data_IF_957520616204
#
_entry.id   IF_957520616204
#
_cell.length_a   1.000
_cell.length_b   1.000
_cell.length_c   1.000
_cell.angle_alpha   90.00
_cell.angle_beta   90.00
_cell.angle_gamma   90.00
#
_symmetry.space_group_name_H-M   'P 1'
#
loop_
_entity.id
_entity.type
_entity.pdbx_description
1 polymer ?
#
# COMPACT_ATOMS: atom_id res chain seq x y z
N UNK A 1 -11.82 26.66 -2.00
CA UNK A 1 -11.14 25.53 -1.96
C UNK A 1 -9.71 26.19 -1.18
N UNK A 2 -8.87 25.06 0.38
CA UNK A 2 -7.68 25.89 0.89
C UNK A 2 -6.83 25.72 0.27
N UNK A 3 -5.78 26.58 0.08
CA UNK A 3 -3.72 26.61 0.21
C UNK A 3 -3.72 25.28 -0.07
N UNK A 4 -3.75 24.18 1.30
CA UNK A 4 -3.76 23.21 1.64
C UNK A 4 -3.89 22.01 0.54
N UNK A 5 -5.04 22.02 0.17
CA UNK A 5 -5.53 21.18 -0.55
C UNK A 5 -5.10 21.30 -2.19
N UNK A 6 -4.27 22.12 -2.30
CA UNK A 6 -3.81 22.22 -3.35
C UNK A 6 -2.73 21.90 -3.69
N UNK A 7 -1.66 22.09 -2.55
CA UNK A 7 -0.28 21.13 -2.42
C UNK A 7 -0.21 19.93 -2.98
N UNK A 8 -1.29 18.94 -2.17
CA UNK A 8 -1.26 17.74 -2.08
C UNK A 8 -1.73 17.36 -3.11
N UNK A 9 -2.56 17.86 -4.02
CA UNK A 9 -2.77 17.24 -5.31
C UNK A 9 -1.75 17.73 -6.25
N UNK A 10 -1.04 19.09 -6.39
CA UNK A 10 -0.35 19.08 -7.22
C UNK A 10 1.19 18.21 -7.05
N UNK A 11 1.16 17.44 -5.64
CA UNK A 11 2.86 16.95 -5.73
C UNK A 11 2.34 15.04 -6.38
N UNK A 12 0.95 15.08 -6.36
CA UNK A 12 0.66 13.44 -7.78
C UNK A 12 0.34 13.73 -8.82
N UNK A 13 -0.02 15.04 -9.01
CA UNK A 13 -0.33 15.50 -10.92
C UNK A 13 1.29 15.23 -11.05
N UNK A 14 1.97 15.88 -10.53
CA UNK A 14 3.38 16.18 -10.98
C UNK A 14 3.87 14.74 -11.92
N UNK A 15 3.98 13.57 -11.11
CA UNK A 15 4.12 12.40 -10.95
C UNK A 15 3.74 11.99 -12.55
N UNK A 16 2.65 12.28 -12.58
CA UNK A 16 1.53 11.54 -13.58
C UNK A 16 1.61 12.65 -15.20
N UNK A 17 3.13 13.21 -15.29
CA UNK A 17 3.02 13.93 -16.72
C UNK A 17 2.80 13.17 -17.76
N UNK A 18 2.01 13.65 -19.11
CA UNK A 18 1.42 12.68 -19.78
C UNK A 18 2.36 11.65 -20.76
N UNK A 19 2.15 10.42 -20.35
CA UNK A 19 2.16 9.74 -21.22
C UNK A 19 1.18 9.12 -21.70
N UNK A 20 0.92 9.68 -23.16
CA UNK A 20 -0.58 9.97 -23.71
C UNK A 20 -1.91 9.10 -23.43
N UNK A 21 -2.47 11.09 -23.15
CA UNK A 21 -3.77 10.85 -22.58
C UNK A 21 -4.97 9.41 -24.01
N UNK A 22 -5.64 9.07 -23.50
CA UNK A 22 -7.06 8.85 -24.52
C UNK A 22 -8.15 9.31 -23.72
N UNK A 23 -8.72 9.95 -25.19
CA UNK A 23 -10.15 9.99 -24.59
C UNK A 23 -10.87 8.87 -23.76
N UNK A 24 -11.65 9.53 -23.13
CA UNK A 24 -12.76 8.64 -22.54
C UNK A 24 -12.57 8.59 -21.01
N UNK A 25 -13.29 7.46 -19.97
CA UNK A 25 -13.01 7.44 -19.11
C UNK A 25 -13.08 5.94 -18.42
N UNK A 26 -11.88 5.65 -17.97
CA UNK A 26 -11.48 3.84 -18.00
C UNK A 26 -12.13 3.70 -15.86
N UNK A 27 -12.86 3.18 -15.47
CA UNK A 27 -13.06 2.62 -14.38
C UNK A 27 -12.71 1.29 -13.69
N UNK A 28 -12.18 0.85 -14.43
CA UNK A 28 -11.50 -0.44 -14.01
C UNK A 28 -10.43 -0.42 -13.30
N UNK A 29 -9.95 0.31 -12.11
CA UNK A 29 -8.75 1.16 -11.19
C UNK A 29 -8.13 -0.36 -10.90
N UNK A 30 -6.87 0.02 -10.70
CA UNK A 30 -6.12 -1.28 -9.54
C UNK A 30 -5.61 -0.46 -8.43
N UNK A 31 -6.05 -1.39 -7.54
CA UNK A 31 -5.53 -0.71 -6.14
C UNK A 31 -4.31 -2.01 -5.98
N UNK A 32 -3.02 -1.46 -5.57
CA UNK A 32 -2.09 -2.43 -4.77
C UNK A 32 -1.64 -1.56 -3.53
N UNK A 33 -2.38 -2.38 -2.76
CA UNK A 33 -2.34 -2.80 -1.00
C UNK A 33 -1.32 -3.53 -0.70
N UNK A 34 -0.83 -3.44 0.54
CA UNK A 34 -0.56 -4.54 1.51
C UNK A 34 0.60 -3.45 2.65
N UNK A 35 1.39 -4.08 3.93
CA UNK A 35 1.98 -3.03 4.68
C UNK A 35 3.15 -2.49 3.92
N UNK A 36 3.62 -1.04 4.25
CA UNK A 36 4.75 -0.77 3.41
C UNK A 36 5.63 -1.02 3.83
N UNK A 37 6.90 -0.89 2.91
CA UNK A 37 7.94 -2.11 2.70
C UNK A 37 7.73 -3.63 2.17
N UNK A 38 6.82 -4.20 2.03
CA UNK A 38 6.22 -5.15 0.76
C UNK A 38 6.12 -5.17 -0.67
N UNK A 39 6.62 -4.45 -1.02
CA UNK A 39 7.27 -3.88 -2.73
C UNK A 39 6.14 -3.94 -3.24
N UNK A 40 5.06 -3.31 -2.51
CA UNK A 40 3.52 -1.74 -3.10
C UNK A 40 4.25 -1.60 -4.51
N UNK A 41 5.09 -0.18 -3.67
CA UNK A 41 5.87 0.33 -4.66
C UNK A 41 6.12 0.11 -6.20
N UNK A 42 7.17 -1.14 -6.14
CA UNK A 42 7.37 -1.90 -7.19
C UNK A 42 6.33 -2.19 -7.74
N UNK A 43 5.59 -3.57 -7.52
CA UNK A 43 4.10 -3.62 -8.04
C UNK A 43 3.02 -2.84 -9.22
N UNK A 44 3.15 -1.41 -8.18
CA UNK A 44 2.29 -0.35 -8.88
C UNK A 44 3.06 0.37 -9.56
N UNK A 45 4.24 0.99 -9.51
CA UNK A 45 4.99 1.01 -11.04
C UNK A 45 4.87 0.08 -12.44
N UNK A 46 5.77 -1.07 -12.08
CA UNK A 46 5.33 -2.48 -12.96
C UNK A 46 4.21 -2.49 -13.73
N UNK A 47 3.24 -2.32 -13.10
CA UNK A 47 1.63 -2.39 -13.33
C UNK A 47 1.09 -1.05 -14.65
N UNK A 48 1.34 -0.25 -13.84
CA UNK A 48 1.24 1.20 -14.32
C UNK A 48 2.35 1.93 -15.31
N UNK A 49 2.76 1.25 -15.76
CA UNK A 49 3.77 1.13 -16.67
C UNK A 49 3.84 0.34 -17.79
N UNK A 50 2.13 -0.56 -18.29
CA UNK A 50 1.83 -1.18 -18.98
C UNK A 50 0.76 -0.44 -20.17
N UNK A 51 0.99 -0.89 -21.24
CA UNK A 51 0.23 -0.05 -22.22
C UNK A 51 -1.02 0.14 -21.66
N UNK A 52 -1.93 1.44 -21.24
CA UNK A 52 -2.72 1.71 -21.17
C UNK A 52 -3.23 1.67 -19.97
N UNK A 53 -1.94 1.80 -19.19
CA UNK A 53 -2.22 1.77 -17.36
C UNK A 53 -1.47 3.42 -17.34
N UNK A 54 -1.65 3.69 -15.95
CA UNK A 54 -0.61 4.79 -15.37
C UNK A 54 -0.53 4.26 -14.17
N UNK A 55 0.28 4.67 -13.27
CA UNK A 55 1.01 4.71 -11.51
C UNK A 55 0.64 6.21 -11.21
N UNK A 56 -0.35 5.94 -10.04
CA UNK A 56 -0.83 7.26 -9.92
C UNK A 56 0.49 7.59 -8.15
N UNK A 57 0.95 6.61 -8.34
CA UNK A 57 1.62 6.34 -6.42
C UNK A 57 1.06 6.55 -5.46
N UNK A 58 1.68 6.98 -4.57
CA UNK A 58 0.86 7.51 -3.40
C UNK A 58 -0.27 9.09 -3.39
N UNK A 59 -1.32 8.56 -3.63
CA UNK A 59 -2.07 9.52 -3.56
C UNK A 59 -2.13 10.46 -2.37
N UNK A 60 -1.36 11.33 -2.53
CA UNK A 60 -1.18 12.45 -1.09
C UNK A 60 -2.75 12.52 -0.45
N UNK A 61 -3.36 13.28 -1.51
CA UNK A 61 -5.01 13.39 -1.04
C UNK A 61 -5.83 12.81 -0.17
N UNK A 62 -5.49 11.28 -0.64
CA UNK A 62 -6.30 10.33 -0.34
C UNK A 62 -5.79 9.73 0.88
N UNK A 63 -4.45 9.63 0.87
CA UNK A 63 -3.31 9.25 2.22
C UNK A 63 -3.59 10.07 2.97
N UNK A 64 -3.92 11.22 3.30
CA UNK A 64 -4.35 12.25 4.62
C UNK A 64 -5.79 12.46 4.92
N UNK A 65 -6.93 11.51 4.15
CA UNK A 65 -8.31 11.51 4.13
C UNK A 65 -8.40 10.37 4.65
N UNK A 66 -7.65 8.84 4.60
CA UNK A 66 -7.59 7.84 5.12
C UNK A 66 -7.99 7.77 6.27
N UNK A 67 -7.66 8.00 7.32
CA UNK A 67 -7.97 8.31 8.63
C UNK A 67 -9.50 8.97 9.22
N UNK A 68 -9.70 9.63 8.35
CA UNK A 68 -11.41 9.91 8.48
C UNK A 68 -12.50 9.26 7.61
N UNK A 69 -11.74 8.13 7.04
CA UNK A 69 -12.09 7.22 6.50
C UNK A 69 -12.80 6.44 6.80
N UNK A 70 -11.80 5.53 7.47
CA UNK A 70 -11.76 4.38 8.31
C UNK A 70 -13.09 4.28 9.04
N UNK A 71 -14.13 3.39 8.51
CA UNK A 71 -15.35 3.06 9.58
C UNK A 71 -16.56 3.76 9.30
N UNK A 72 -16.15 5.27 8.49
CA UNK A 72 -17.38 5.86 7.73
C UNK A 72 -17.93 5.52 6.57
N UNK A 73 -19.30 5.56 6.92
CA UNK A 73 -20.58 5.42 5.53
C UNK A 73 -20.23 5.58 4.57
N UNK A 74 -19.56 7.37 4.38
CA UNK A 74 -19.31 8.01 3.12
C UNK A 74 -17.91 7.68 2.49
N UNK A 75 -17.24 6.89 3.08
CA UNK A 75 -16.29 6.74 2.48
C UNK A 75 -15.70 6.54 0.75
N UNK A 76 -16.71 5.38 0.38
CA UNK A 76 -16.56 5.02 -0.93
C UNK A 76 -17.04 6.34 -2.15
N UNK A 77 -17.66 7.22 -1.10
CA UNK A 77 -18.17 9.01 -1.91
C UNK A 77 -16.80 9.72 -2.10
N UNK A 78 -16.54 9.68 -0.90
CA UNK A 78 -14.90 10.68 -1.25
C UNK A 78 -13.91 10.05 -1.68
N UNK A 79 -13.26 8.87 -1.31
CA UNK A 79 -13.04 7.97 -2.23
C UNK A 79 -12.51 8.26 -3.94
N UNK A 80 -13.81 8.34 -4.31
CA UNK A 80 -14.49 8.32 -5.42
C UNK A 80 -14.04 9.98 -6.06
N UNK A 81 -14.68 10.52 -5.71
CA UNK A 81 -14.30 11.97 -5.49
C UNK A 81 -12.89 12.20 -5.75
N UNK A 82 -12.20 11.79 -4.50
CA UNK A 82 -10.39 12.37 -4.10
C UNK A 82 -9.60 11.71 -6.11
N UNK A 83 -10.35 10.24 -6.04
CA UNK A 83 -9.22 9.83 -7.40
C UNK A 83 -9.63 10.33 -8.52
N UNK A 84 -10.84 10.80 -8.73
CA UNK A 84 -11.30 11.38 -10.00
C UNK A 84 -10.70 13.18 -10.67
N UNK A 85 -10.94 13.28 -9.20
CA UNK A 85 -10.26 14.85 -8.89
C UNK A 85 -8.91 15.06 -9.45
N UNK A 86 -8.04 14.01 -9.13
CA UNK A 86 -6.11 13.80 -9.33
C UNK A 86 -6.06 12.85 -10.77
N UNK A 87 -6.99 12.46 -10.98
CA UNK A 87 -6.98 11.62 -12.18
C UNK A 87 -7.26 12.68 -13.79
N UNK A 88 -8.52 13.93 -13.01
CA UNK A 88 -9.04 14.68 -14.10
C UNK A 88 -7.25 15.78 -14.37
N UNK A 89 -6.92 15.87 -13.25
CA UNK A 89 -6.12 17.21 -13.45
C UNK A 89 -4.63 16.84 -13.61
N UNK A 90 -4.66 15.26 -13.53
CA UNK A 90 -3.71 14.58 -14.35
C UNK A 90 -3.89 14.39 -15.79
N UNK A 91 -4.93 14.25 -16.41
CA UNK A 91 -5.20 14.32 -17.51
C UNK A 91 -5.08 13.04 -18.00
N UNK A 92 -5.57 11.84 -17.09
CA UNK A 92 -5.60 10.42 -16.97
C UNK A 92 -6.61 9.60 -17.27
N UNK A 93 -7.30 10.65 -17.54
CA UNK A 93 -8.97 9.64 -16.81
C UNK A 93 -9.36 8.16 -17.91
N UNK A 94 -8.94 8.52 -18.85
CA UNK A 94 -8.71 7.48 -19.90
C UNK A 94 -7.94 6.36 -19.79
N UNK A 95 -6.52 6.46 -19.10
CA UNK A 95 -6.04 5.62 -18.30
C UNK A 95 -6.55 4.97 -17.54
N UNK A 96 -6.34 3.46 -17.50
CA UNK A 96 -6.32 2.45 -15.76
C UNK A 96 -5.11 2.88 -15.24
N UNK A 97 -6.07 3.32 -13.75
CA UNK A 97 -5.08 4.17 -13.08
C UNK A 97 -4.93 2.86 -11.96
N UNK A 98 -3.33 3.01 -11.31
CA UNK A 98 -2.87 1.88 -10.43
C UNK A 98 -2.55 3.33 -9.23
N UNK A 99 -3.37 2.77 -8.43
CA UNK A 99 -3.13 3.36 -6.93
C UNK A 99 -2.56 2.50 -6.09
N UNK A 100 -1.53 3.29 -5.29
CA UNK A 100 -0.65 2.68 -4.63
C UNK A 100 -0.54 3.55 -3.09
N UNK A 101 -1.65 3.57 -2.18
CA UNK A 101 -1.45 4.22 -1.16
C UNK A 101 -1.48 3.24 0.01
N UNK A 102 -0.48 2.89 0.77
CA UNK A 102 -0.50 1.57 1.70
C UNK A 102 -1.92 1.86 2.51
N UNK A 103 -2.19 2.85 3.18
CA UNK A 103 -3.38 3.08 4.33
C UNK A 103 -4.41 2.74 3.41
N UNK A 104 -4.99 2.34 2.13
CA UNK A 104 -5.93 2.38 1.37
C UNK A 104 -6.27 0.55 1.86
N UNK A 105 -5.27 -0.44 2.83
CA UNK A 105 -5.81 -1.08 2.76
C UNK A 105 -6.69 -1.39 4.29
N UNK A 106 -6.83 -0.39 4.70
CA UNK A 106 -7.75 -0.10 6.14
C UNK A 106 -9.25 0.14 5.29
N UNK A 107 -9.43 0.57 3.90
CA UNK A 107 -10.53 1.26 3.29
C UNK A 107 -10.56 0.64 2.20
N UNK A 108 -10.35 -0.42 1.65
CA UNK A 108 -10.37 -1.09 0.78
C UNK A 108 -11.46 -1.26 0.20
N UNK A 109 -12.62 -1.56 1.35
CA UNK A 109 -13.28 -2.14 0.60
C UNK A 109 -14.62 -0.94 0.08
N UNK A 110 -14.38 0.01 0.46
CA UNK A 110 -14.79 1.18 0.46
C UNK A 110 -14.18 1.68 -1.21
N UNK A 111 -12.87 1.68 -1.12
CA UNK A 111 -12.59 2.00 -2.65
C UNK A 111 -12.63 0.90 -3.51
N UNK A 112 -13.00 -0.19 -3.61
CA UNK A 112 -13.64 -1.28 -4.37
C UNK A 112 -15.06 -1.30 -4.67
N UNK A 113 -15.93 -0.28 -3.66
CA UNK A 113 -17.39 0.26 -3.83
C UNK A 113 -17.62 1.25 -4.90
N UNK A 114 -16.76 2.39 -4.35
CA UNK A 114 -16.31 3.86 -4.98
C UNK A 114 -15.62 3.33 -6.71
N UNK A 115 -15.33 2.56 -7.13
CA UNK A 115 -15.06 1.70 -8.55
C UNK A 115 -15.77 0.49 -8.38
N UNK A 116 -17.03 0.06 -9.48
CA UNK A 116 -16.99 -1.29 -8.90
C UNK A 116 -16.30 -2.37 -9.69
N UNK A 117 -15.54 -2.03 -11.33
CA UNK A 117 -14.85 -2.57 -12.18
C UNK A 117 -13.51 -2.66 -11.63
N UNK A 118 -13.11 -1.94 -10.43
CA UNK A 118 -11.74 -1.75 -10.17
C UNK A 118 -11.48 -3.41 -9.23
N UNK A 119 -10.16 -3.63 -9.31
CA UNK A 119 -9.87 -4.68 -8.72
C UNK A 119 -8.43 -4.55 -7.70
N UNK A 120 -8.23 -5.51 -6.80
CA UNK A 120 -7.18 -4.91 -5.61
C UNK A 120 -6.05 -5.91 -6.09
N UNK A 121 -4.77 -5.81 -5.82
CA UNK A 121 -3.15 -6.33 -6.15
C UNK A 121 -2.72 -6.49 -4.50
N UNK A 122 -3.10 -7.24 -4.10
CA UNK A 122 -2.61 -7.77 -2.02
C UNK A 122 -1.45 -8.47 -2.34
N UNK A 123 -0.24 -7.28 -2.31
CA UNK A 123 0.75 -7.92 -1.94
C UNK A 123 1.68 -8.55 -0.57
N UNK A 124 2.10 -9.23 -0.13
CA UNK A 124 2.23 -9.98 0.99
C UNK A 124 3.67 -10.32 1.08
N UNK A 125 4.51 -9.82 2.14
CA UNK A 125 6.19 -9.90 2.53
C UNK A 125 6.36 -10.39 3.92
N UNK A 126 7.20 -11.56 4.12
CA UNK A 126 7.62 -12.22 5.31
C UNK A 126 7.35 -10.19 6.30
N UNK A 127 7.09 -11.01 7.49
CA UNK A 127 6.59 -9.55 8.42
C UNK A 127 7.89 -9.51 8.86
N UNK A 128 8.94 -10.26 9.13
CA UNK A 128 10.21 -10.31 9.53
C UNK A 128 11.31 -9.27 8.56
N UNK A 129 11.79 -9.39 7.17
CA UNK A 129 12.00 -8.85 6.58
C UNK A 129 11.92 -7.16 5.83
N UNK A 130 10.02 -7.24 5.89
CA UNK A 130 9.23 -5.70 6.01
C UNK A 130 9.95 -5.21 7.21
N UNK A 131 9.78 -5.49 8.07
CA UNK A 131 10.37 -4.59 9.85
C UNK A 131 11.59 -4.56 9.40
N UNK A 132 12.79 -4.89 9.26
CA UNK A 132 14.26 -4.63 9.00
C UNK A 132 14.17 -3.55 7.96
N UNK A 133 13.06 -3.31 7.18
CA UNK A 133 12.98 -2.64 6.04
C UNK A 133 12.56 -1.21 7.05
N UNK A 134 11.38 -1.58 7.46
CA UNK A 134 10.73 -0.24 8.75
C UNK A 134 11.77 0.71 9.39
N UNK A 135 12.72 -0.36 10.09
CA UNK A 135 14.10 -0.35 11.04
C UNK A 135 14.92 0.70 10.15
N UNK A 136 15.47 0.64 9.20
CA UNK A 136 15.78 1.39 8.44
C UNK A 136 15.54 2.32 7.69
N UNK A 137 14.01 2.86 7.66
CA UNK A 137 13.50 3.86 7.74
C UNK A 137 13.25 4.99 9.08
N UNK A 138 12.85 4.53 9.79
CA UNK A 138 12.65 5.36 11.31
C UNK A 138 11.75 5.74 11.57
N UNK A 139 10.65 5.54 10.58
CA UNK A 139 9.18 5.81 10.77
C UNK A 139 8.67 5.71 11.80
N UNK A 140 9.02 4.68 12.49
CA UNK A 140 7.83 4.74 13.96
C UNK A 140 9.26 4.53 15.15
N UNK A 141 10.42 5.28 15.07
CA UNK A 141 11.67 5.16 16.17
C UNK A 141 10.81 6.40 17.08
N UNK A 142 11.01 6.26 17.99
CA UNK A 142 10.29 7.05 19.27
C UNK A 142 11.21 8.62 19.15
N UNK A 143 12.58 8.58 18.93
CA UNK A 143 13.20 10.14 18.68
C UNK A 143 12.84 10.75 17.47
N UNK A 144 12.23 9.80 16.57
CA UNK A 144 11.70 10.45 14.93
C UNK A 144 10.62 11.55 15.04
N UNK A 145 11.21 12.82 14.77
CA UNK A 145 10.09 13.76 14.64
C UNK A 145 10.06 14.18 13.15
N UNK A 146 8.86 14.86 12.86
CA UNK A 146 8.34 15.49 11.16
C UNK A 146 7.09 14.36 11.08
N UNK A 147 7.11 14.75 9.67
CA UNK A 147 5.87 13.80 8.70
C UNK A 147 5.94 13.92 7.31
N UNK A 148 5.24 12.62 6.98
CA UNK A 148 5.36 12.06 5.48
C UNK A 148 4.41 13.40 4.36
N UNK A 149 4.98 12.77 3.71
CA UNK A 149 3.74 13.69 2.53
C UNK A 149 2.41 13.82 2.29
N UNK A 150 2.07 13.65 3.36
CA UNK A 150 0.66 13.60 3.87
C UNK A 150 0.73 14.01 4.94
N UNK A 151 1.60 14.73 5.73
CA UNK A 151 1.63 15.08 7.05
C UNK A 151 1.33 14.34 7.76
N UNK A 152 1.02 12.82 8.14
CA UNK A 152 1.10 12.55 8.80
C UNK A 152 2.13 12.12 9.82
N UNK A 153 2.06 12.23 11.12
CA UNK A 153 3.40 12.24 11.75
C UNK A 153 4.18 10.87 11.66
N UNK A 154 5.32 10.64 11.90
CA UNK A 154 6.40 9.98 12.31
C UNK A 154 5.93 10.09 13.78
N UNK A 155 7.24 8.61 14.23
CA UNK A 155 7.17 8.14 15.67
C UNK A 155 6.43 7.33 16.39
N UNK A 156 6.73 7.15 17.70
CA UNK A 156 6.12 6.06 18.52
C UNK A 156 4.58 6.06 18.56
N UNK A 157 3.91 7.94 18.44
CA UNK A 157 2.60 8.05 18.52
C UNK A 157 1.49 6.85 18.12
N UNK A 158 0.59 6.57 18.85
CA UNK A 158 -0.38 6.07 18.10
C UNK A 158 -1.31 6.43 16.67
N UNK A 159 -0.95 5.38 15.97
CA UNK A 159 -2.45 6.01 14.79
C UNK A 159 -3.54 5.50 14.68
N UNK A 160 -3.91 6.10 13.68
CA UNK A 160 -5.82 5.48 13.73
C UNK A 160 -5.69 3.63 13.26
N UNK A 161 -4.86 3.17 13.13
CA UNK A 161 -5.33 1.77 12.31
C UNK A 161 -4.80 0.90 14.12
N UNK A 162 -4.15 1.53 15.37
CA UNK A 162 -3.65 0.81 15.84
C UNK A 162 -5.36 0.46 16.93
N UNK A 163 -5.43 -0.48 17.12
CA UNK A 163 -6.42 -0.91 18.17
C UNK A 163 -6.55 0.26 19.52
N UNK A 164 -7.96 0.79 20.00
CA UNK A 164 -8.15 1.49 20.92
C UNK A 164 -7.51 1.08 22.35
N UNK A 165 -7.62 0.15 22.18
CA UNK A 165 -7.49 -0.48 23.88
C UNK A 165 -5.77 -0.68 23.83
N UNK A 166 -5.35 -1.05 22.86
CA UNK A 166 -3.80 -1.10 23.07
C UNK A 166 -2.89 0.26 22.27
N UNK A 167 -3.32 1.56 22.64
CA UNK A 167 -3.07 2.82 22.40
C UNK A 167 -1.50 2.67 22.90
N UNK A 168 -1.74 3.16 24.41
CA UNK A 168 -0.64 3.42 25.62
C UNK A 168 0.43 1.94 25.06
N UNK A 169 0.22 0.31 24.95
CA UNK A 169 1.24 -0.44 25.16
C UNK A 169 1.93 0.14 23.71
N UNK A 170 1.35 -0.01 22.58
CA UNK A 170 1.71 0.64 21.33
C UNK A 170 3.17 2.11 21.13
N UNK A 171 2.50 2.72 21.92
CA UNK A 171 3.38 3.81 21.93
C UNK A 171 4.71 3.75 23.16
N UNK A 172 4.60 2.84 24.04
CA UNK A 172 5.91 2.71 24.67
C UNK A 172 6.46 1.21 24.22
N UNK A 173 5.85 0.63 23.04
CA UNK A 173 6.56 -0.79 22.67
C UNK A 173 8.16 -0.17 22.21
N UNK A 174 9.19 -1.20 22.07
CA UNK A 174 10.35 -1.23 21.17
C UNK A 174 9.95 -0.77 19.68
N UNK A 175 10.83 0.31 18.89
CA UNK A 175 10.72 0.17 17.44
C UNK A 175 10.18 -1.31 16.54
N UNK A 176 10.65 -2.84 17.03
CA UNK A 176 10.57 -3.76 16.18
C UNK A 176 8.78 -4.34 16.87
N UNK A 177 8.41 -3.81 17.69
CA UNK A 177 6.97 -4.26 17.94
C UNK A 177 6.55 -3.24 17.20
N UNK A 178 6.65 -2.08 17.00
CA UNK A 178 5.36 -0.89 16.66
C UNK A 178 5.81 -1.28 14.78
N UNK A 179 6.51 -1.64 14.27
CA UNK A 179 6.96 -2.21 12.90
C UNK A 179 6.37 -3.56 12.56
N UNK A 180 6.20 -4.50 13.82
CA UNK A 180 5.73 -5.62 13.35
C UNK A 180 4.13 -5.60 13.15
N UNK A 181 3.88 -4.74 14.11
CA UNK A 181 2.46 -4.61 14.44
C UNK A 181 1.69 -3.64 13.34
N UNK A 182 2.64 -2.84 12.85
CA UNK A 182 2.18 -2.19 11.30
C UNK A 182 1.71 -2.93 10.59
N UNK A 183 3.03 -3.78 10.23
CA UNK A 183 3.07 -4.92 9.39
C UNK A 183 1.69 -5.95 9.82
N UNK A 184 1.46 -6.36 10.53
CA UNK A 184 0.25 -7.32 10.92
C UNK A 184 -1.31 -6.28 10.47
N UNK A 185 -1.49 -5.21 11.01
CA UNK A 185 -2.78 -4.32 11.04
C UNK A 185 -2.34 -4.08 8.83
N UNK A 186 -1.77 -3.87 8.63
CA UNK A 186 -1.95 -3.64 7.08
C UNK A 186 -2.52 -4.92 6.73
N UNK A 187 -1.87 -5.96 6.68
CA UNK A 187 -1.66 -7.15 6.14
C UNK A 187 -3.35 -7.90 6.61
N UNK A 188 -3.43 -7.64 8.03
CA UNK A 188 -5.14 -8.07 8.09
C UNK A 188 -6.45 -7.29 8.05
N UNK A 189 -5.95 -6.07 7.73
CA UNK A 189 -6.81 -4.91 6.93
C UNK A 189 -7.13 -5.23 5.62
N UNK A 190 -6.27 -5.51 4.91
CA UNK A 190 -6.46 -6.10 3.54
C UNK A 190 -6.82 -7.33 2.95
N UNK A 191 -6.62 -8.16 3.93
CA UNK A 191 -6.83 -9.48 3.63
C UNK A 191 -8.16 -9.81 4.19
N UNK A 192 -9.23 -8.33 5.05
CA UNK A 192 -10.58 -8.85 5.48
C UNK A 192 -11.71 -8.57 4.02
N UNK A 193 -10.88 -8.52 2.88
CA UNK A 193 -11.27 -8.23 2.14
C UNK A 193 -10.83 -9.36 0.61
N UNK A 194 -12.25 -9.66 0.30
CA UNK A 194 -12.09 -11.14 -0.33
C UNK A 194 -12.21 -11.00 -2.28
N UNK A 195 -13.27 -10.14 -2.06
CA UNK A 195 -13.92 -9.69 -3.06
C UNK A 195 -13.12 -9.25 -4.29
N UNK A 196 -12.81 -9.54 -5.14
CA UNK A 196 -12.00 -8.71 -6.61
C UNK A 196 -10.65 -8.68 -6.39
N UNK A 197 -9.87 -8.88 -5.12
CA UNK A 197 -8.70 -8.88 -4.67
C UNK A 197 -7.64 -10.33 -5.01
N UNK A 198 -6.73 -9.89 -5.58
CA UNK A 198 -5.60 -11.66 -5.97
C UNK A 198 -4.75 -10.74 -4.68
N UNK A 199 -4.12 -12.07 -4.22
CA UNK A 199 -3.24 -12.20 -2.94
C UNK A 199 -1.71 -12.67 -3.65
N UNK A 200 -0.61 -11.77 -3.25
CA UNK A 200 0.72 -12.23 -4.11
C UNK A 200 1.74 -11.92 -3.28
N UNK A 201 2.64 -13.38 -3.06
CA UNK A 201 3.89 -13.69 -2.17
C UNK A 201 4.75 -12.35 -2.69
N UNK A 202 5.51 -11.51 -2.04
CA UNK A 202 6.76 -10.68 -2.57
C UNK A 202 7.58 -11.89 -3.27
N UNK A 203 7.79 -12.73 -1.99
CA UNK A 203 9.04 -13.77 -2.76
C UNK A 203 8.52 -14.55 -3.83
N UNK A 204 7.52 -14.60 -4.27
CA UNK A 204 6.89 -15.33 -5.53
C UNK A 204 6.66 -14.36 -6.52
N UNK A 205 7.14 -12.84 -6.71
CA UNK A 205 6.43 -11.92 -7.10
C UNK A 205 7.11 -12.09 -8.91
N UNK A 206 7.77 -12.25 -9.13
CA UNK A 206 8.35 -12.58 -10.37
C UNK A 206 7.60 -13.70 -11.34
N UNK A 207 7.24 -14.88 -10.35
CA UNK A 207 6.51 -16.05 -11.00
C UNK A 207 5.19 -15.88 -10.97
N UNK A 208 4.50 -14.81 -10.38
CA UNK A 208 3.23 -14.53 -10.08
C UNK A 208 2.19 -13.74 -11.63
N UNK A 209 2.70 -13.63 -12.71
CA UNK A 209 2.68 -12.86 -13.87
C UNK A 209 1.41 -13.59 -14.27
N UNK A 210 1.33 -14.76 -14.80
CA UNK A 210 -0.02 -15.25 -15.09
C UNK A 210 -1.29 -14.84 -14.52
N UNK A 211 -1.44 -14.98 -12.93
CA UNK A 211 -2.49 -14.78 -11.91
C UNK A 211 -2.68 -13.33 -12.32
N UNK A 212 -1.54 -12.66 -12.34
CA UNK A 212 -1.40 -10.83 -11.95
C UNK A 212 -2.50 -10.48 -13.42
N UNK A 213 -1.96 -11.07 -14.89
CA UNK A 213 -2.61 -10.89 -15.90
C UNK A 213 -3.75 -11.38 -16.03
N UNK A 214 -4.78 -12.61 -16.13
CA UNK A 214 -5.67 -13.22 -15.46
C UNK A 214 -6.50 -12.06 -14.91
N UNK A 215 -6.30 -11.90 -13.57
CA UNK A 215 -6.96 -10.84 -12.65
C UNK A 215 -7.19 -9.80 -13.48
N UNK A 216 -6.13 -8.95 -13.57
CA UNK A 216 -6.21 -7.56 -14.46
C UNK A 216 -6.75 -8.21 -16.13
N UNK A 217 -6.87 -9.21 -16.75
CA UNK A 217 -7.68 -9.26 -17.83
C UNK A 217 -6.81 -8.68 -19.14
N UNK A 218 -5.35 -8.53 -18.75
CA UNK A 218 -4.26 -8.12 -19.51
C UNK A 218 -3.13 -9.64 -20.22
N UNK A 219 -2.65 -9.28 -21.49
CA UNK A 219 -1.39 -10.20 -22.31
C UNK A 219 -0.85 -10.60 -21.16
N UNK A 220 -0.88 -12.00 -20.88
CA UNK A 220 0.27 -12.29 -20.05
C UNK A 220 1.89 -11.94 -20.03
N UNK A 221 2.74 -11.87 -21.09
CA UNK A 221 3.39 -11.41 -21.91
C UNK A 221 3.95 -10.14 -21.30
N UNK A 222 3.34 -9.09 -21.51
CA UNK A 222 3.46 -8.06 -20.87
C UNK A 222 3.68 -7.62 -19.35
N UNK A 223 2.65 -8.39 -18.22
CA UNK A 223 2.89 -8.29 -17.51
C UNK A 223 3.96 -9.55 -16.69
N UNK A 224 4.67 -10.46 -17.54
CA UNK A 224 5.72 -11.46 -17.11
C UNK A 224 7.35 -10.48 -17.01
N UNK A 225 7.22 -9.69 -18.53
CA UNK A 225 8.52 -8.54 -18.32
C UNK A 225 8.58 -7.28 -17.60
N UNK A 226 7.59 -7.17 -17.15
CA UNK A 226 7.62 -6.09 -15.87
C UNK A 226 7.79 -6.45 -14.58
N UNK A 227 7.10 -7.75 -14.27
CA UNK A 227 7.51 -8.49 -13.17
C UNK A 227 9.22 -9.32 -12.88
N UNK A 228 9.72 -9.54 -13.76
CA UNK A 228 10.56 -10.09 -13.97
C UNK A 228 11.78 -9.54 -13.05
N UNK A 229 11.53 -7.74 -13.14
CA UNK A 229 12.49 -6.89 -13.07
C UNK A 229 12.41 -6.62 -11.03
N UNK A 230 11.90 -7.82 -10.87
CA UNK A 230 11.67 -8.04 -9.11
C UNK A 230 13.13 -8.53 -8.15
N UNK A 231 13.63 -7.10 -7.06
CA UNK A 231 14.67 -7.91 -6.60
C UNK A 231 14.32 -8.88 -6.08
N UNK A 232 15.04 -9.73 -5.65
CA UNK A 232 15.58 -11.41 -4.78
C UNK A 232 16.43 -11.16 -3.55
N UNK A 233 16.77 -9.53 -3.65
CA UNK A 233 18.13 -9.49 -2.70
C UNK A 233 17.18 -9.37 -1.41
N UNK A 234 16.48 -8.57 -1.03
CA UNK A 234 16.14 -8.70 0.04
C UNK A 234 15.04 -9.60 0.67
N UNK A 235 15.18 -11.05 0.68
CA UNK A 235 14.48 -11.82 0.79
C UNK A 235 15.27 -13.01 1.85
N UNK A 236 14.66 -13.04 2.97
CA UNK A 236 15.07 -13.65 4.51
C UNK A 236 16.62 -12.73 4.98
N UNK A 237 16.77 -11.36 4.47
CA UNK A 237 17.66 -10.45 5.29
C UNK A 237 17.46 -10.26 6.61
N UNK A 238 16.76 -10.65 7.25
CA UNK A 238 16.05 -10.06 8.93
C UNK A 238 16.98 -11.49 9.65
N UNK A 239 17.62 -12.65 9.20
CA UNK A 239 18.42 -13.51 9.63
C UNK A 239 19.73 -12.57 10.04
N UNK A 240 20.09 -11.93 9.60
CA UNK A 240 21.61 -11.20 9.06
C UNK A 240 20.60 -9.90 10.20
N UNK A 241 19.23 -9.23 10.07
CA UNK A 241 19.65 -7.23 10.23
C UNK A 241 19.18 -7.37 11.49
N UNK A 242 18.27 -8.36 12.11
CA UNK A 242 17.69 -8.37 13.22
C UNK A 242 18.58 -9.24 14.25
N UNK A 243 18.60 -7.92 15.32
CA UNK A 243 19.17 -8.56 16.50
C UNK A 243 18.53 -10.19 17.09
N UNK A 244 18.38 -10.28 18.15
CA UNK A 244 18.03 -11.76 18.65
C UNK A 244 16.73 -10.89 19.70
N UNK A 245 16.77 -9.93 20.08
CA UNK A 245 15.85 -9.19 20.87
C UNK A 245 14.39 -8.38 20.00
N UNK A 246 15.20 -8.21 18.33
CA UNK A 246 14.22 -7.48 17.76
C UNK A 246 13.34 -8.41 16.77
N UNK A 247 13.80 -9.88 16.98
CA UNK A 247 13.69 -10.75 16.17
C UNK A 247 12.57 -11.72 17.19
N UNK A 248 12.37 -11.73 18.15
CA UNK A 248 11.61 -11.76 19.43
C UNK A 248 10.43 -11.25 19.71
N UNK A 249 10.79 -9.86 19.38
CA UNK A 249 9.79 -8.46 19.49
C UNK A 249 8.70 -8.95 18.28
N UNK A 250 9.36 -9.49 17.09
CA UNK A 250 8.53 -9.33 15.73
C UNK A 250 7.55 -10.62 16.04
N UNK A 251 8.33 -11.68 16.66
CA UNK A 251 7.40 -12.94 16.49
C UNK A 251 6.52 -12.96 17.78
N UNK A 252 6.64 -12.05 18.97
CA UNK A 252 5.57 -11.80 19.50
C UNK A 252 4.66 -11.10 18.96
N UNK A 253 4.26 -9.82 18.22
CA UNK A 253 3.47 -9.40 17.82
C UNK A 253 2.76 -9.81 17.07
N UNK A 254 3.20 -10.61 15.86
CA UNK A 254 3.18 -10.79 14.59
C UNK A 254 3.46 -12.31 13.90
N UNK A 255 3.99 -12.90 15.28
CA UNK A 255 3.89 -14.27 15.04
C UNK A 255 2.80 -15.45 14.94
N UNK A 256 1.66 -15.32 15.24
CA UNK A 256 0.27 -15.78 14.62
C UNK A 256 0.15 -15.41 12.54
N UNK A 257 0.23 -14.34 12.84
CA UNK A 257 -0.18 -14.17 11.52
C UNK A 257 0.54 -14.55 10.61
N UNK A 258 2.07 -14.24 10.53
CA UNK A 258 3.30 -14.86 10.02
C UNK A 258 3.25 -16.42 10.04
N UNK A 259 2.99 -17.51 11.17
CA UNK A 259 2.65 -18.93 10.84
C UNK A 259 0.67 -18.80 9.88
N UNK A 260 0.17 -18.17 9.86
CA UNK A 260 -0.76 -18.54 9.16
C UNK A 260 -0.92 -18.24 7.57
N UNK A 261 0.48 -17.03 7.29
CA UNK A 261 0.85 -17.07 5.62
C UNK A 261 1.60 -18.08 5.69
N UNK A 262 2.20 -18.76 6.27
CA UNK A 262 3.10 -20.17 6.10
C UNK A 262 4.65 -19.42 6.22
N UNK A 263 4.89 -18.09 6.80
CA UNK A 263 6.25 -18.01 7.17
C UNK A 263 6.60 -18.84 8.56
N UNK A 264 7.28 -19.51 8.44
CA UNK A 264 8.48 -20.40 9.05
C UNK A 264 9.25 -18.98 9.93
#
# INVERSE_FOLDING_TARGET
>A
MQLRTMKLYAATTRRVLPRASRLGREERLVFVVGSPRSGTTFLAGAIGGLAGFVDLGEVAPLKGAVPALYGNSEAAARIRTILNRVRRLGFVTGLRAVEQTPEVAFVLKDALRAFPEAKALHIVRDGRDAVCSLLERGWLAADRSGADDARLPYGARARFWVEPERMEEFEHASEATRAAWAWRRYVSSARSVDERVLEIRYEALAGSHDAVAAHLGVPDGQVRDVLAAAHTESIARFREDLTAEQLADVEREAGPLLRELGYE
#
